data_IF_909157715662
#
_entry.id   IF_909157715662
#
_cell.length_a   1.000
_cell.length_b   1.000
_cell.length_c   1.000
_cell.angle_alpha   90.00
_cell.angle_beta   90.00
_cell.angle_gamma   90.00
#
_symmetry.space_group_name_H-M   'P 1'
#
loop_
_entity.id
_entity.type
_entity.pdbx_description
1 polymer ?
#
# COMPACT_ATOMS: atom_id res chain seq x y z
N UNK A 1 -2.95 8.68 -26.51
CA UNK A 1 -2.40 7.27 -26.28
C UNK A 1 -3.56 6.31 -26.46
N UNK A 2 -3.10 4.65 -26.89
CA UNK A 2 -4.10 3.94 -26.93
C UNK A 2 -4.45 3.39 -25.34
N UNK A 3 -5.73 3.35 -25.61
CA UNK A 3 -6.56 2.66 -23.92
C UNK A 3 -6.12 1.34 -24.15
N UNK A 4 -5.57 1.02 -22.58
CA UNK A 4 -4.74 -0.57 -22.47
C UNK A 4 -6.24 -1.07 -21.83
N UNK A 5 -6.10 -2.39 -22.25
CA UNK A 5 -7.13 -3.60 -21.69
C UNK A 5 -6.84 -4.40 -20.54
N UNK A 6 -7.65 -4.37 -19.54
CA UNK A 6 -7.76 -5.05 -18.52
C UNK A 6 -8.29 -6.10 -18.33
N UNK A 7 -7.70 -7.62 -17.63
CA UNK A 7 -7.95 -8.58 -17.07
C UNK A 7 -8.50 -8.17 -15.61
N UNK A 8 -9.87 -7.59 -15.14
CA UNK A 8 -9.89 -7.54 -13.64
C UNK A 8 -10.36 -9.15 -12.80
N UNK A 9 -9.43 -9.22 -11.63
CA UNK A 9 -9.45 -10.61 -11.06
C UNK A 9 -10.34 -9.87 -9.41
N UNK A 10 -11.17 -10.16 -9.14
CA UNK A 10 -11.93 -9.30 -8.06
C UNK A 10 -13.07 -8.58 -8.62
N UNK A 11 -14.45 -8.59 -8.12
CA UNK A 11 -15.31 -7.76 -8.07
C UNK A 11 -16.16 -6.86 -7.21
N UNK A 12 -15.89 -7.31 -6.26
CA UNK A 12 -16.58 -6.73 -4.93
C UNK A 12 -15.79 -6.14 -3.93
N UNK A 13 -16.23 -5.10 -2.59
CA UNK A 13 -15.54 -4.38 -2.05
C UNK A 13 -14.06 -3.88 -2.13
N UNK A 14 -12.96 -3.56 -2.46
CA UNK A 14 -12.30 -3.20 -2.73
C UNK A 14 -11.83 -3.43 -4.26
N UNK A 15 -12.27 -4.28 -5.39
CA UNK A 15 -12.11 -4.49 -6.56
C UNK A 15 -12.97 -3.71 -7.10
N UNK A 16 -14.01 -3.66 -6.46
CA UNK A 16 -15.26 -3.24 -7.02
C UNK A 16 -15.09 -1.30 -6.63
N UNK A 17 -14.23 -0.82 -6.01
CA UNK A 17 -13.80 0.67 -6.15
C UNK A 17 -12.95 0.58 -6.67
N UNK A 18 -11.82 -0.36 -7.40
CA UNK A 18 -11.04 -0.39 -8.75
C UNK A 18 -11.44 -0.17 -9.93
N UNK A 19 -12.98 -0.90 -10.36
CA UNK A 19 -13.51 -1.19 -11.27
C UNK A 19 -13.98 0.33 -11.48
N UNK A 20 -14.57 1.01 -10.17
CA UNK A 20 -15.07 2.37 -10.30
C UNK A 20 -13.68 3.28 -10.80
N UNK A 21 -12.99 3.25 -10.54
CA UNK A 21 -12.36 4.27 -10.70
C UNK A 21 -11.54 4.11 -12.18
N UNK A 22 -11.15 2.76 -12.62
CA UNK A 22 -10.32 2.76 -13.77
C UNK A 22 -11.45 2.96 -15.02
N UNK A 23 -12.95 2.72 -14.52
CA UNK A 23 -14.11 3.15 -15.47
C UNK A 23 -14.38 4.87 -15.47
N UNK A 24 -14.49 4.94 -14.39
CA UNK A 24 -14.85 7.07 -14.49
C UNK A 24 -14.18 7.68 -14.33
N UNK A 25 -12.22 7.40 -13.74
CA UNK A 25 -11.40 8.54 -13.58
C UNK A 25 -10.57 8.25 -14.85
N UNK A 26 -10.60 7.15 -15.45
CA UNK A 26 -9.23 6.58 -16.19
C UNK A 26 -10.20 5.86 -17.41
N UNK A 27 -11.44 5.58 -17.64
CA UNK A 27 -11.91 5.14 -18.99
C UNK A 27 -11.53 5.83 -20.39
N UNK A 28 -10.92 6.63 -20.29
CA UNK A 28 -9.93 7.37 -21.49
C UNK A 28 -8.86 6.99 -21.63
N UNK A 29 -7.99 5.87 -20.43
CA UNK A 29 -6.90 5.26 -20.65
C UNK A 29 -6.99 3.04 -20.52
N UNK A 30 -8.40 3.33 -19.83
CA UNK A 30 -8.26 1.73 -19.70
C UNK A 30 -9.55 1.32 -19.53
N UNK A 31 -9.88 0.10 -20.13
CA UNK A 31 -10.88 -0.84 -20.87
C UNK A 31 -10.94 -2.26 -19.74
N UNK A 32 -12.47 -2.42 -19.06
CA UNK A 32 -11.51 -3.75 -18.50
C UNK A 32 -12.67 -4.57 -19.54
N UNK A 33 -12.10 -5.91 -20.02
CA UNK A 33 -12.33 -6.87 -20.99
C UNK A 33 -12.69 -8.42 -20.61
N UNK A 34 -12.08 -8.18 -19.48
CA UNK A 34 -12.52 -9.25 -18.86
C UNK A 34 -12.61 -9.92 -16.95
N UNK A 35 -13.58 -9.90 -16.65
CA UNK A 35 -13.86 -10.19 -15.38
C UNK A 35 -13.73 -11.23 -14.67
N UNK A 36 -13.14 -11.69 -13.02
CA UNK A 36 -13.67 -13.11 -12.47
C UNK A 36 -13.37 -12.27 -10.88
N UNK A 37 -14.60 -12.89 -10.82
CA UNK A 37 -15.28 -13.39 -9.05
C UNK A 37 -15.39 -14.61 -8.61
N UNK A 38 -15.05 -15.46 -7.60
CA UNK A 38 -16.43 -16.40 -6.84
C UNK A 38 -17.43 -16.75 -7.18
N UNK A 39 -17.83 -15.20 -6.61
CA UNK A 39 -19.65 -14.93 -6.22
C UNK A 39 -20.19 -14.65 -7.51
N UNK A 40 -21.10 -15.36 -8.36
CA UNK A 40 -21.74 -15.23 -9.62
C UNK A 40 -22.45 -14.26 -9.39
N UNK A 41 -23.61 -13.94 -8.83
CA UNK A 41 -24.35 -12.55 -8.42
C UNK A 41 -23.69 -11.43 -8.87
N UNK A 42 -22.39 -11.36 -7.92
CA UNK A 42 -21.71 -10.34 -7.79
C UNK A 42 -21.36 -10.23 -9.31
N UNK A 43 -20.44 -11.28 -9.28
CA UNK A 43 -20.07 -10.95 -11.68
C UNK A 43 -20.92 -10.85 -12.81
N UNK A 44 -21.36 -11.50 -12.18
CA UNK A 44 -23.27 -11.33 -13.13
C UNK A 44 -23.32 -10.02 -13.05
N UNK A 45 -23.59 -9.57 -11.83
CA UNK A 45 -23.93 -7.61 -11.32
C UNK A 45 -23.07 -6.74 -12.11
N UNK A 46 -21.82 -7.12 -11.69
CA UNK A 46 -20.97 -5.59 -11.98
C UNK A 46 -20.34 -6.04 -13.88
N UNK A 47 -20.63 -7.36 -14.41
CA UNK A 47 -20.15 -7.48 -16.02
C UNK A 47 -21.34 -6.86 -16.26
N UNK A 48 -22.58 -6.59 -16.25
CA UNK A 48 -23.77 -6.07 -16.73
C UNK A 48 -23.60 -4.47 -16.41
N UNK A 49 -23.07 -3.70 -15.77
CA UNK A 49 -22.84 -2.79 -15.92
C UNK A 49 -21.31 -2.15 -16.61
N UNK A 50 -20.61 -3.51 -16.61
CA UNK A 50 -19.12 -3.09 -17.46
C UNK A 50 -19.96 -3.47 -19.02
N UNK A 51 -20.73 -4.08 -19.27
CA UNK A 51 -21.35 -4.17 -21.05
C UNK A 51 -20.47 -5.63 -21.56
N UNK A 52 -20.01 -6.43 -20.31
CA UNK A 52 -19.30 -7.18 -20.54
C UNK A 52 -20.26 -8.75 -21.10
N UNK A 53 -20.32 -9.25 -21.90
CA UNK A 53 -20.73 -10.77 -22.28
C UNK A 53 -20.45 -12.06 -21.60
N UNK A 54 -21.62 -12.26 -21.26
CA UNK A 54 -21.25 -14.16 -20.63
C UNK A 54 -19.61 -15.03 -20.80
N UNK A 55 -18.97 -14.79 -21.99
CA UNK A 55 -18.03 -15.15 -22.38
C UNK A 55 -16.47 -14.37 -21.90
N UNK A 56 -16.81 -13.36 -21.47
CA UNK A 56 -16.06 -12.57 -20.44
C UNK A 56 -15.74 -12.62 -19.24
N UNK A 57 -16.85 -13.28 -18.85
CA UNK A 57 -17.46 -13.55 -17.27
C UNK A 57 -16.63 -14.99 -16.69
N UNK A 58 -16.01 -15.01 -16.03
CA UNK A 58 -15.02 -16.16 -15.19
C UNK A 58 -15.49 -16.24 -13.95
N UNK A 59 -15.22 -17.60 -13.39
CA UNK A 59 -15.51 -18.04 -11.82
C UNK A 59 -13.77 -18.11 -10.97
N UNK A 60 -13.27 -18.83 -12.55
CA UNK A 60 -11.77 -19.54 -12.24
C UNK A 60 -11.01 -18.29 -12.95
N UNK A 61 -9.94 -18.09 -11.98
CA UNK A 61 -9.00 -16.70 -12.79
C UNK A 61 -7.78 -17.36 -13.70
N UNK A 62 -7.82 -18.56 -13.34
CA UNK A 62 -6.17 -19.68 -14.64
C UNK A 62 -7.37 -19.90 -16.09
N UNK A 63 -8.36 -20.18 -16.25
CA UNK A 63 -9.27 -20.28 -17.27
C UNK A 63 -9.29 -18.65 -17.72
N UNK A 64 -9.72 -17.64 -16.96
CA UNK A 64 -10.12 -16.30 -17.47
C UNK A 64 -8.05 -15.67 -18.15
N UNK A 65 -7.13 -16.18 -17.27
CA UNK A 65 -5.80 -15.89 -17.90
C UNK A 65 -5.05 -16.65 -18.89
N UNK A 66 -5.63 -18.04 -19.16
CA UNK A 66 -5.67 -18.72 -20.73
C UNK A 66 -6.38 -18.12 -21.33
N UNK A 67 -7.71 -17.57 -21.65
CA UNK A 67 -8.76 -16.97 -22.52
C UNK A 67 -8.60 -15.72 -22.88
N UNK A 68 -8.67 -14.73 -21.58
CA UNK A 68 -8.30 -13.07 -21.99
C UNK A 68 -7.36 -12.75 -22.48
N UNK A 69 -7.21 -11.98 -23.86
CA UNK A 69 -6.04 -11.45 -24.52
C UNK A 69 -6.28 -9.74 -23.64
N UNK A 70 -5.25 -9.56 -22.71
CA UNK A 70 -5.54 -8.07 -22.29
C UNK A 70 -3.64 -7.74 -22.14
N UNK A 71 -3.55 -6.25 -22.20
CA UNK A 71 -2.90 -5.74 -21.98
C UNK A 71 -2.02 -5.47 -20.90
N UNK A 72 -2.80 -5.96 -19.53
CA UNK A 72 -2.52 -6.25 -18.12
C UNK A 72 -3.59 -6.43 -17.15
N UNK A 73 -3.48 -7.63 -16.01
CA UNK A 73 -4.53 -7.82 -15.33
C UNK A 73 -4.07 -7.34 -14.04
N UNK A 74 -5.81 -6.46 -13.44
CA UNK A 74 -5.24 -5.90 -12.19
C UNK A 74 -5.90 -7.02 -11.28
N UNK A 75 -5.53 -7.26 -10.15
CA UNK A 75 -5.73 -8.14 -8.89
C UNK A 75 -5.76 -7.54 -7.26
N UNK A 76 -7.23 -7.47 -7.21
CA UNK A 76 -8.22 -7.12 -5.84
C UNK A 76 -8.96 -7.87 -5.00
N UNK A 77 -8.32 -8.77 -4.86
CA UNK A 77 -8.89 -10.37 -3.95
C UNK A 77 -8.08 -10.18 -2.62
N UNK A 78 -8.32 -11.08 -1.59
CA UNK A 78 -8.06 -11.48 -0.33
C UNK A 78 -6.07 -11.77 -0.57
N UNK A 79 -5.39 -11.51 0.06
CA UNK A 79 -4.29 -11.40 -0.08
C UNK A 79 -3.57 -12.70 -0.46
N UNK A 80 -4.10 -14.02 0.49
CA UNK A 80 -3.60 -15.39 0.10
C UNK A 80 -3.63 -16.01 -1.22
N UNK A 81 -4.42 -15.19 -2.16
CA UNK A 81 -4.70 -15.06 -3.59
C UNK A 81 -3.31 -14.70 -4.02
N UNK A 82 -3.34 -13.21 -4.06
CA UNK A 82 -2.36 -12.56 -4.93
C UNK A 82 -1.47 -13.12 -5.47
N UNK A 83 -0.75 -13.90 -5.01
CA UNK A 83 0.60 -14.62 -5.47
C UNK A 83 0.03 -15.56 -7.12
N UNK A 84 -0.57 -16.52 -6.57
CA UNK A 84 -1.00 -17.51 -6.95
C UNK A 84 -1.73 -16.87 -8.55
N UNK A 85 -2.77 -15.73 -8.69
CA UNK A 85 -3.27 -15.17 -9.30
C UNK A 85 -2.16 -13.88 -10.47
N UNK A 86 -1.21 -13.14 -9.48
CA UNK A 86 -0.22 -12.88 -10.39
C UNK A 86 1.05 -13.70 -11.29
N UNK A 87 1.06 -14.77 -10.29
CA UNK A 87 1.93 -16.02 -10.98
C UNK A 87 1.20 -16.32 -12.60
N UNK A 88 -0.21 -16.64 -12.52
CA UNK A 88 -0.77 -16.78 -13.54
C UNK A 88 -0.84 -15.82 -14.46
N UNK A 89 -1.46 -14.84 -14.28
CA UNK A 89 -0.85 -13.58 -15.15
C UNK A 89 -0.15 -13.03 -15.84
N UNK A 90 1.14 -12.87 -15.13
CA UNK A 90 2.75 -13.07 -15.59
C UNK A 90 2.83 -14.38 -16.74
N UNK A 91 2.24 -15.49 -16.45
CA UNK A 91 2.99 -16.69 -17.00
C UNK A 91 2.08 -16.49 -18.07
N UNK A 92 0.79 -15.38 -18.12
CA UNK A 92 0.06 -15.18 -19.38
C UNK A 92 0.08 -14.28 -20.37
N UNK A 93 1.76 -14.12 -19.91
CA UNK A 93 2.03 -13.07 -20.50
C UNK A 93 1.51 -10.92 -20.29
N UNK A 94 0.78 -11.34 -19.33
CA UNK A 94 0.49 -9.74 -18.75
C UNK A 94 0.96 -9.15 -17.48
N UNK A 95 1.19 -8.30 -17.61
CA UNK A 95 1.80 -7.26 -16.83
C UNK A 95 0.47 -7.23 -15.28
N UNK A 96 1.52 -6.64 -14.53
CA UNK A 96 0.11 -6.87 -13.30
C UNK A 96 -0.20 -5.85 -12.01
N UNK A 97 -0.81 -5.16 -11.97
CA UNK A 97 -1.09 -4.42 -10.46
C UNK A 97 -1.79 -4.99 -9.79
N UNK A 98 -1.44 -5.08 -8.00
CA UNK A 98 -2.11 -6.05 -7.10
C UNK A 98 -2.42 -4.72 -6.00
N UNK A 99 -3.83 -5.28 -5.62
CA UNK A 99 -3.62 -4.75 -4.22
C UNK A 99 -2.54 -5.63 -3.04
N UNK A 100 -2.74 -4.32 -2.11
CA UNK A 100 -1.87 -4.31 -0.85
C UNK A 100 -2.49 -5.74 0.17
N UNK A 101 -1.88 -6.34 1.24
CA UNK A 101 -0.23 -6.23 1.10
C UNK A 101 -0.22 -7.44 0.19
N UNK A 102 1.27 -7.39 -0.18
CA UNK A 102 1.98 -8.13 -1.70
C UNK A 102 1.58 -9.75 -1.69
N UNK A 103 1.70 -10.01 -0.85
CA UNK A 103 0.60 -11.73 -1.03
C UNK A 103 0.73 -11.66 1.13
N UNK A 104 0.50 -13.09 1.61
CA UNK A 104 -0.18 -12.99 2.95
C UNK A 104 1.15 -13.82 3.66
N UNK A 105 1.77 -14.52 3.16
CA UNK A 105 3.37 -15.06 3.38
C UNK A 105 4.89 -14.39 2.88
N UNK A 106 5.83 -14.10 3.15
CA UNK A 106 6.73 -13.70 2.74
C UNK A 106 7.33 -14.79 1.67
N UNK A 107 7.17 -15.82 1.76
CA UNK A 107 7.38 -16.97 0.85
C UNK A 107 6.83 -17.01 -0.75
N UNK A 108 5.23 -16.42 -0.73
CA UNK A 108 4.68 -16.34 -1.49
C UNK A 108 4.89 -14.50 -1.93
N UNK A 109 5.16 -13.84 -1.54
CA UNK A 109 5.72 -12.32 -2.16
C UNK A 109 7.09 -12.35 -2.83
N UNK A 110 7.78 -13.66 -2.41
CA UNK A 110 8.95 -13.41 -3.28
C UNK A 110 8.96 -14.26 -4.22
N UNK A 111 7.85 -15.56 -4.27
CA UNK A 111 7.48 -16.36 -5.47
C UNK A 111 6.87 -14.96 -6.66
N UNK A 112 6.07 -14.38 -6.27
CA UNK A 112 5.66 -13.57 -7.04
C UNK A 112 6.49 -12.52 -7.42
N UNK A 113 7.46 -11.98 -6.80
CA UNK A 113 8.39 -10.89 -7.42
C UNK A 113 9.75 -11.67 -8.14
N UNK A 114 9.91 -13.24 -7.53
CA UNK A 114 10.85 -14.33 -8.74
C UNK A 114 10.02 -14.43 -10.13
N UNK A 115 9.06 -14.18 -10.22
CA UNK A 115 7.88 -14.83 -11.56
C UNK A 115 7.95 -13.40 -12.41
N UNK A 116 7.90 -12.46 -11.72
CA UNK A 116 7.80 -11.05 -12.12
C UNK A 116 9.53 -10.70 -13.03
N UNK A 117 10.39 -11.22 -12.09
CA UNK A 117 11.85 -11.27 -12.69
C UNK A 117 11.92 -11.76 -13.87
N UNK A 118 11.44 -13.13 -14.10
CA UNK A 118 11.72 -14.36 -14.88
C UNK A 118 11.07 -14.06 -16.18
N UNK A 119 9.72 -13.54 -16.05
CA UNK A 119 8.96 -12.85 -17.00
C UNK A 119 9.76 -11.16 -17.50
N UNK A 120 10.13 -10.93 -17.36
CA UNK A 120 10.42 -9.13 -17.30
C UNK A 120 9.03 -8.29 -17.25
N UNK A 121 7.92 -8.75 -17.21
CA UNK A 121 6.63 -7.83 -16.98
C UNK A 121 6.43 -6.70 -15.97
N UNK A 122 6.03 -5.29 -16.02
CA UNK A 122 5.60 -4.70 -14.77
C UNK A 122 4.91 -5.42 -14.30
N UNK A 123 5.27 -4.98 -12.65
CA UNK A 123 4.51 -5.78 -11.64
C UNK A 123 4.56 -4.63 -10.20
N UNK A 124 3.45 -4.16 -10.52
CA UNK A 124 3.00 -3.26 -9.19
C UNK A 124 2.13 -3.91 -8.32
N UNK A 125 2.10 -3.04 -7.14
CA UNK A 125 1.54 -3.28 -5.76
C UNK A 125 1.28 -1.64 -5.83
N UNK A 126 0.00 -1.99 -4.94
CA UNK A 126 -1.18 -0.43 -4.89
C UNK A 126 -0.27 -0.11 -3.37
N UNK A 127 0.41 1.15 -2.90
CA UNK A 127 1.15 1.55 -2.32
C UNK A 127 0.24 3.30 -1.89
N UNK A 128 -0.88 3.78 -2.26
CA UNK A 128 -1.87 4.76 -2.42
C UNK A 128 -1.18 5.80 -1.72
N UNK A 129 -0.67 5.62 -0.36
CA UNK A 129 -0.46 6.70 0.50
C UNK A 129 0.37 7.72 -0.19
N UNK A 130 1.37 6.98 -0.99
CA UNK A 130 2.63 7.52 -1.40
C UNK A 130 2.37 9.04 -2.14
N UNK A 131 0.56 8.88 -2.67
CA UNK A 131 0.68 9.67 -3.96
C UNK A 131 -0.71 10.53 -2.78
N UNK A 132 -0.26 11.22 -1.84
CA UNK A 132 -1.29 12.24 -1.24
C UNK A 132 -0.49 13.94 -1.40
N UNK A 133 -1.33 14.63 -1.97
CA UNK A 133 -0.86 16.03 -1.89
C UNK A 133 0.50 16.37 -0.58
N UNK A 134 0.51 16.26 0.95
CA UNK A 134 0.83 16.62 1.75
C UNK A 134 2.40 15.78 1.73
N UNK A 135 2.02 14.46 1.34
CA UNK A 135 3.56 13.47 1.33
C UNK A 135 4.26 13.50 0.41
N UNK A 136 3.62 13.71 -0.91
CA UNK A 136 4.66 14.76 -2.04
C UNK A 136 5.31 15.56 -1.49
N UNK A 137 4.49 17.06 -1.35
CA UNK A 137 5.32 17.93 -0.59
C UNK A 137 6.17 17.25 0.02
N UNK A 138 6.26 17.02 0.99
CA UNK A 138 7.15 16.58 2.13
C UNK A 138 8.52 15.75 1.40
N UNK A 139 8.06 14.70 0.79
CA UNK A 139 9.20 14.09 -0.26
C UNK A 139 9.82 15.52 -1.52
N UNK A 140 9.12 16.37 -1.80
CA UNK A 140 9.77 17.65 -2.58
C UNK A 140 10.61 18.90 -1.88
N UNK A 141 10.20 18.56 -0.21
CA UNK A 141 11.03 19.34 0.85
C UNK A 141 12.45 18.96 1.18
N UNK A 142 12.15 17.74 1.17
CA UNK A 142 13.45 16.41 1.12
C UNK A 142 14.61 16.28 0.30
N UNK A 143 14.00 16.21 -1.12
CA UNK A 143 14.79 16.08 -2.53
C UNK A 143 15.30 17.67 -2.88
N UNK A 144 15.08 18.87 -2.16
CA UNK A 144 15.09 19.87 -2.84
C UNK A 144 16.08 20.40 -1.72
N UNK A 145 16.11 19.67 -0.28
CA UNK A 145 17.44 20.09 0.76
C UNK A 145 16.69 21.38 1.15
N UNK A 146 15.35 21.79 1.50
CA UNK A 146 15.03 23.29 1.91
C UNK A 146 15.43 23.40 3.63
N UNK A 147 15.32 22.49 4.24
CA UNK A 147 15.56 22.58 5.63
C UNK A 147 16.87 21.33 5.87
N UNK A 148 17.94 21.88 4.97
CA UNK A 148 19.24 20.56 5.22
C UNK A 148 18.80 18.94 4.74
N UNK A 149 19.41 18.34 6.38
CA UNK A 149 19.20 16.87 6.05
C UNK A 149 18.00 16.57 6.75
N UNK A 150 17.41 15.29 6.22
CA UNK A 150 15.99 14.69 7.26
C UNK A 150 17.65 13.85 8.11
N UNK A 151 17.14 13.70 9.56
CA UNK A 151 17.55 13.28 10.90
C UNK A 151 16.73 12.27 11.13
N UNK A 152 15.66 12.41 11.61
CA UNK A 152 14.86 11.53 11.82
C UNK A 152 12.95 11.35 11.34
N UNK A 153 12.09 10.45 11.77
CA UNK A 153 10.83 10.66 11.09
C UNK A 153 10.07 9.67 12.60
N UNK A 154 8.58 10.93 13.11
CA UNK A 154 8.01 9.89 13.90
C UNK A 154 7.01 10.28 13.32
N UNK A 155 5.95 8.26 13.01
CA UNK A 155 4.93 8.76 12.16
C UNK A 155 3.98 7.90 13.15
N UNK A 156 3.07 8.17 13.32
CA UNK A 156 1.54 7.82 14.47
C UNK A 156 0.25 7.02 13.20
N UNK A 157 -0.19 6.18 13.39
CA UNK A 157 -1.13 5.78 12.65
C UNK A 157 -2.25 5.22 14.26
N UNK A 158 -3.32 5.91 14.57
CA UNK A 158 -4.41 5.81 15.90
C UNK A 158 -5.84 5.21 15.21
N UNK A 159 -6.12 4.72 15.06
CA UNK A 159 -7.30 4.20 15.16
C UNK A 159 -8.45 3.81 16.66
N UNK A 160 -9.88 4.29 16.78
CA UNK A 160 -10.46 3.69 17.67
C UNK A 160 -11.65 2.43 17.05
N UNK A 161 -10.67 1.29 17.34
CA UNK A 161 -11.63 -0.23 16.59
C UNK A 161 -11.69 -0.96 18.13
N UNK A 162 -11.71 -0.34 18.99
CA UNK A 162 -12.06 -1.06 20.46
C UNK A 162 -12.81 -1.78 20.61
N UNK A 163 -14.32 -1.80 19.50
CA UNK A 163 -15.45 -2.15 20.07
C UNK A 163 -15.08 -3.76 18.75
N UNK A 164 -15.52 -5.19 19.14
CA UNK A 164 -15.60 -5.75 18.13
C UNK A 164 -16.45 -5.55 17.13
N UNK A 165 -15.91 -6.02 15.26
CA UNK A 165 -16.14 -5.73 14.27
C UNK A 165 -16.24 -3.81 13.89
N UNK A 166 -15.57 -3.27 14.82
CA UNK A 166 -15.64 -1.73 14.25
C UNK A 166 -14.55 -1.49 13.32
N UNK A 167 -13.76 -2.64 12.97
CA UNK A 167 -13.28 -2.64 12.11
C UNK A 167 -13.37 -3.27 10.66
N UNK A 168 -15.04 -3.33 10.55
CA UNK A 168 -15.24 -3.63 9.61
C UNK A 168 -16.02 -5.20 9.28
N UNK A 169 -14.51 -5.96 9.06
CA UNK A 169 -14.87 -7.72 9.27
C UNK A 169 -14.65 -8.23 10.76
N UNK A 170 -14.88 -9.17 10.85
CA UNK A 170 -14.73 -9.97 12.69
C UNK A 170 -13.32 -10.42 12.47
N UNK A 171 -12.90 -11.57 11.57
CA UNK A 171 -11.75 -11.85 11.27
C UNK A 171 -10.97 -11.12 11.36
N UNK A 172 -10.63 -9.67 11.48
CA UNK A 172 -9.52 -8.20 11.96
C UNK A 172 -9.35 -8.73 13.14
N UNK A 173 -10.81 -8.56 13.82
CA UNK A 173 -9.98 -8.89 15.48
C UNK A 173 -9.90 -10.30 16.32
N UNK A 174 -9.36 -10.99 15.41
CA UNK A 174 -9.12 -12.68 15.95
C UNK A 174 -7.77 -12.71 14.80
N UNK A 175 -7.26 -12.19 13.82
CA UNK A 175 -6.24 -12.55 13.36
C UNK A 175 -5.31 -11.67 14.52
N UNK A 176 -3.89 -12.37 14.89
CA UNK A 176 -2.43 -12.38 15.54
C UNK A 176 -2.00 -10.87 15.33
N UNK A 177 -1.85 -10.30 14.06
CA UNK A 177 -1.04 -9.71 14.00
C UNK A 177 -2.31 -8.21 12.81
N UNK A 178 -3.36 -8.43 13.01
CA UNK A 178 -4.53 -7.58 12.00
C UNK A 178 -3.84 -6.20 12.08
N UNK A 179 -3.63 -5.24 13.13
CA UNK A 179 -2.61 -3.84 13.18
C UNK A 179 -1.73 -4.09 11.74
N UNK A 180 -0.48 -4.97 11.73
CA UNK A 180 0.47 -4.94 11.07
C UNK A 180 0.67 -5.43 9.61
N UNK A 181 -0.51 -6.39 9.49
CA UNK A 181 -0.67 -6.77 8.17
C UNK A 181 -1.74 -6.18 7.36
N UNK A 182 -2.89 -5.37 8.31
CA UNK A 182 -3.95 -4.61 7.73
C UNK A 182 -3.47 -3.35 7.74
N UNK A 183 -3.40 -2.50 8.39
CA UNK A 183 -2.70 -1.73 8.58
C UNK A 183 -1.66 -0.88 8.19
N UNK A 184 -0.57 -1.47 9.07
CA UNK A 184 1.40 -0.91 8.98
C UNK A 184 1.79 -0.91 7.94
N UNK A 185 1.37 -1.88 7.22
CA UNK A 185 1.53 -2.40 5.34
C UNK A 185 1.96 -0.94 4.88
N UNK A 186 0.88 -0.35 4.82
CA UNK A 186 1.18 1.40 4.45
C UNK A 186 1.80 1.98 4.97
N UNK A 187 1.87 1.97 6.28
CA UNK A 187 2.96 3.17 7.21
C UNK A 187 3.95 2.65 7.50
N UNK A 188 4.99 1.31 7.40
CA UNK A 188 5.89 0.83 7.15
C UNK A 188 6.81 1.37 5.62
N UNK A 189 5.56 1.16 5.11
CA UNK A 189 6.03 1.60 3.37
C UNK A 189 6.33 3.07 3.12
N UNK A 190 4.98 3.94 3.54
CA UNK A 190 5.75 5.36 4.13
C UNK A 190 6.71 6.23 4.67
N UNK A 191 6.93 4.93 5.89
CA UNK A 191 8.72 5.41 6.35
C UNK A 191 9.79 5.28 5.83
N UNK A 192 9.82 4.52 4.50
CA UNK A 192 10.79 4.28 3.50
C UNK A 192 10.52 5.14 2.83
N UNK A 193 9.48 5.06 2.29
CA UNK A 193 8.89 6.37 1.01
C UNK A 193 9.73 7.66 1.39
N UNK A 194 9.31 8.61 2.93
CA UNK A 194 9.76 9.61 3.20
C UNK A 194 10.82 9.83 4.17
N UNK A 195 11.69 8.85 4.42
CA UNK A 195 12.81 8.66 4.77
C UNK A 195 14.28 8.38 2.97
N UNK A 196 13.15 8.22 2.12
CA UNK A 196 14.08 7.93 0.87
C UNK A 196 15.03 6.97 0.89
N UNK A 197 15.01 5.77 1.71
CA UNK A 197 15.51 4.80 2.22
C UNK A 197 15.36 3.50 2.55
N UNK A 198 15.73 2.42 2.75
CA UNK A 198 15.17 1.22 2.68
C UNK A 198 15.92 0.93 4.23
N UNK A 199 14.58 0.14 4.55
CA UNK A 199 15.36 -0.21 6.11
C UNK A 199 16.55 -1.54 6.66
N UNK A 200 17.62 -1.30 7.27
CA UNK A 200 18.65 -1.96 7.96
C UNK A 200 18.36 -2.74 9.02
N UNK A 201 17.53 -2.54 9.76
CA UNK A 201 17.45 -2.74 11.50
C UNK A 201 16.21 -1.70 11.91
N UNK A 202 15.15 -3.26 11.82
CA UNK A 202 13.58 -2.49 12.58
C UNK A 202 13.47 -3.38 14.17
N UNK A 203 12.99 -3.10 15.48
CA UNK A 203 12.92 -3.59 16.40
C UNK A 203 12.03 -2.70 16.60
N UNK A 204 10.84 -3.84 17.47
CA UNK A 204 9.67 -2.87 18.51
C UNK A 204 9.23 -4.18 19.25
N UNK A 205 7.82 -3.25 19.91
CA UNK A 205 6.90 -4.12 21.11
C UNK A 205 5.49 -3.95 20.83
N UNK A 206 4.81 -4.98 20.65
CA UNK A 206 3.58 -5.18 20.67
C UNK A 206 2.63 -5.72 21.87
N UNK A 207 1.75 -4.91 21.96
CA UNK A 207 0.42 -5.08 22.77
C UNK A 207 -0.93 -5.17 22.60
N UNK A 208 -1.80 -5.85 23.34
CA UNK A 208 -2.94 -5.80 23.40
C UNK A 208 -3.93 -5.20 24.86
N UNK A 209 -4.51 -4.10 24.46
CA UNK A 209 -4.36 -3.33 26.03
C UNK A 209 -5.98 -4.27 26.66
N UNK A 210 -6.28 -4.21 27.71
CA UNK A 210 -7.70 -4.63 28.60
C UNK A 210 -8.53 -4.71 28.04
N UNK A 211 -8.92 -3.40 27.36
CA UNK A 211 -10.25 -3.00 27.11
C UNK A 211 -10.43 -2.84 25.72
N UNK A 212 -9.51 -3.48 25.08
CA UNK A 212 -9.57 -3.86 23.18
C UNK A 212 -10.40 -5.26 22.59
N UNK A 213 -11.62 -5.31 21.69
CA UNK A 213 -11.57 -6.83 21.25
C UNK A 213 -10.80 -7.42 20.49
N UNK A 214 -10.03 -6.98 19.93
CA UNK A 214 -8.96 -7.69 19.83
C UNK A 214 -8.16 -9.05 20.47
N UNK A 215 -7.98 -10.04 19.40
CA UNK A 215 -7.35 -11.31 20.23
C UNK A 215 -6.17 -11.11 20.90
N UNK A 216 -5.27 -10.56 20.16
CA UNK A 216 -3.98 -10.39 19.70
C UNK A 216 -3.36 -8.99 19.69
N UNK A 217 -2.45 -8.86 19.36
CA UNK A 217 -1.67 -7.38 18.97
C UNK A 217 -2.29 -6.59 18.35
N UNK A 218 -2.76 -5.29 18.89
CA UNK A 218 -3.38 -4.47 18.69
C UNK A 218 -2.86 -3.01 18.59
N UNK A 219 -1.54 -2.98 19.52
CA UNK A 219 -1.15 -1.58 19.17
C UNK A 219 0.74 -1.82 19.46
N UNK A 220 1.47 -1.24 18.98
CA UNK A 220 2.97 -1.79 19.01
C UNK A 220 3.79 0.26 18.93
N UNK A 221 4.88 -0.22 19.14
CA UNK A 221 5.80 0.97 18.75
C UNK A 221 6.99 0.30 17.97
N UNK A 222 7.87 0.81 16.99
CA UNK A 222 9.01 0.08 16.12
C UNK A 222 9.54 1.27 15.81
N UNK A 223 10.69 1.13 15.82
CA UNK A 223 12.04 1.99 15.80
C UNK A 223 12.98 1.15 14.54
N UNK A 224 13.08 1.72 13.70
CA UNK A 224 14.11 1.88 12.57
C UNK A 224 15.15 2.29 12.02
N UNK A 225 16.31 1.70 11.71
CA UNK A 225 17.37 2.76 11.32
C UNK A 225 17.58 2.42 9.80
N UNK A 226 16.99 3.69 8.42
CA UNK A 226 17.75 3.27 7.56
C UNK A 226 18.84 3.22 6.66
N UNK A 227 19.40 3.08 5.69
CA UNK A 227 20.74 2.71 4.95
C UNK A 227 21.10 4.22 4.75
N UNK A 228 20.63 4.79 4.69
CA UNK A 228 20.72 6.33 4.38
C UNK A 228 21.00 7.12 5.57
N UNK A 229 20.99 6.88 7.09
CA UNK A 229 21.38 6.93 7.84
C UNK A 229 20.05 7.85 8.56
N UNK A 230 19.03 8.03 8.07
CA UNK A 230 17.65 8.72 8.67
C UNK A 230 17.10 7.26 9.80
N UNK A 231 16.43 7.83 11.05
CA UNK A 231 16.34 7.15 11.99
C UNK A 231 14.47 7.07 12.01
N UNK A 232 13.76 6.32 11.75
CA UNK A 232 12.32 6.19 12.30
C UNK A 232 11.52 5.47 13.42
N UNK A 233 10.54 6.17 14.08
CA UNK A 233 9.93 5.70 15.24
C UNK A 233 8.27 6.06 14.37
N UNK A 234 7.79 4.78 14.62
CA UNK A 234 6.02 4.57 14.12
C UNK A 234 5.58 4.18 15.43
N UNK A 235 4.17 4.56 15.81
CA UNK A 235 3.43 3.83 17.03
C UNK A 235 2.36 3.60 15.78
N UNK A 236 1.30 2.39 15.88
CA UNK A 236 0.41 1.87 15.62
C UNK A 236 -0.36 1.89 16.87
N UNK A 237 -1.44 1.58 16.65
CA UNK A 237 -2.76 2.05 17.85
C UNK A 237 -4.03 1.94 16.87
N UNK A 238 -4.47 0.06 17.10
CA UNK A 238 -5.74 0.14 16.97
C UNK A 238 -7.11 0.10 18.09
N UNK A 239 -6.35 0.46 19.07
CA UNK A 239 -7.40 0.95 20.30
C UNK A 239 -6.90 2.37 21.09
N UNK A 240 -7.35 3.11 20.41
CA UNK A 240 -7.22 4.60 20.39
C UNK A 240 -8.19 4.67 21.12
N UNK A 241 -8.63 5.84 22.24
CA UNK A 241 -9.51 6.33 22.62
C UNK A 241 -9.98 8.12 22.27
N UNK A 242 -8.76 8.41 22.14
CA UNK A 242 -9.16 10.28 22.00
C UNK A 242 -8.59 10.38 20.64
N UNK A 243 -7.69 11.10 20.68
CA UNK A 243 -7.08 11.47 19.42
C UNK A 243 -6.84 10.33 18.30
N UNK A 244 -7.42 10.73 17.22
CA UNK A 244 -7.25 9.86 15.76
C UNK A 244 -6.18 10.36 15.00
N UNK A 245 -5.44 9.55 14.26
CA UNK A 245 -4.80 9.77 13.53
C UNK A 245 -4.53 8.52 12.23
N UNK A 246 -5.58 8.39 11.22
CA UNK A 246 -5.55 7.01 10.43
C UNK A 246 -6.42 7.02 8.61
N UNK A 247 -6.23 6.10 8.40
CA UNK A 247 -6.75 6.23 7.12
C UNK A 247 -6.03 7.31 6.25
N UNK A 248 -4.99 7.70 6.15
CA UNK A 248 -4.22 8.60 4.82
C UNK A 248 -4.30 9.71 6.11
N UNK A 249 -5.33 10.00 7.35
CA UNK A 249 -4.52 10.73 8.21
C UNK A 249 -3.78 11.06 9.34
N UNK A 250 -2.83 9.84 9.07
CA UNK A 250 -1.52 9.68 10.08
C UNK A 250 -0.85 10.91 10.08
N UNK A 251 -0.25 11.34 11.30
CA UNK A 251 0.26 11.99 11.50
C UNK A 251 1.70 12.01 11.43
N UNK A 252 2.56 12.48 10.90
CA UNK A 252 4.13 12.37 10.47
C UNK A 252 4.42 14.08 11.34
N UNK A 253 6.00 13.70 11.92
CA UNK A 253 6.85 14.56 12.25
C UNK A 253 7.70 14.07 11.57
N UNK A 254 8.83 15.35 10.79
CA UNK A 254 10.38 14.64 10.08
C UNK A 254 11.46 16.18 10.84
N UNK A 255 12.12 15.85 11.37
CA UNK A 255 13.38 16.68 11.83
C UNK A 255 14.46 16.57 11.04
N UNK A 256 14.43 17.89 10.33
CA UNK A 256 15.68 18.24 9.16
C UNK A 256 16.51 18.43 10.24
N UNK A 257 17.85 18.97 9.35
CA UNK A 257 18.96 19.84 9.93
C UNK A 257 18.37 21.58 10.39
N UNK A 258 17.60 22.12 9.36
CA UNK A 258 17.46 23.40 9.78
C UNK A 258 15.71 23.73 10.34
N UNK A 259 15.13 22.37 10.51
CA UNK A 259 13.71 22.86 10.61
C UNK A 259 13.04 21.59 10.77
N UNK A 260 11.91 21.53 11.31
CA UNK A 260 10.46 20.55 11.89
C UNK A 260 9.59 20.40 11.01
N UNK A 261 9.10 19.48 10.34
CA UNK A 261 7.66 19.60 9.04
C UNK A 261 6.73 18.69 10.27
N UNK A 262 5.47 18.96 9.91
CA UNK A 262 4.71 18.48 10.15
C UNK A 262 3.71 18.44 9.46
N UNK A 263 2.53 16.78 9.00
CA UNK A 263 1.60 16.36 8.18
C UNK A 263 0.61 16.07 8.96
N UNK A 264 -0.60 15.89 8.53
CA UNK A 264 -1.59 14.95 9.47
C UNK A 264 -2.65 15.14 8.09
N UNK A 265 -3.45 15.30 9.29
CA UNK A 265 -4.80 15.40 8.58
C UNK A 265 -5.45 16.65 7.34
N UNK A 266 -5.82 16.18 6.19
CA UNK A 266 -6.03 16.89 5.42
C UNK A 266 -4.24 16.97 4.35
N UNK A 267 -4.72 18.57 3.73
CA UNK A 267 -3.03 18.59 2.78
C UNK A 267 -2.30 19.78 3.24
N UNK A 268 -2.58 20.11 4.52
CA UNK A 268 -1.82 20.92 5.64
C UNK A 268 -0.50 20.56 5.99
N UNK A 269 0.53 21.38 5.41
CA UNK A 269 2.18 21.67 5.62
C UNK A 269 2.56 22.73 6.55
N UNK A 270 3.19 22.07 7.80
CA UNK A 270 3.69 23.01 8.93
C UNK A 270 5.19 23.09 9.01
N UNK A 271 5.80 23.71 8.88
CA UNK A 271 7.27 23.79 8.89
C UNK A 271 7.35 25.05 9.82
N UNK A 272 8.13 24.10 10.82
CA UNK A 272 8.96 24.72 11.82
C UNK A 272 10.42 25.08 12.14
N UNK A 273 10.94 26.55 12.25
CA UNK A 273 12.40 27.15 12.36
C UNK A 273 12.37 28.04 13.73
N UNK A 274 14.07 27.78 14.14
CA UNK A 274 13.81 28.02 15.47
C UNK A 274 14.02 29.74 14.84
N UNK A 275 13.50 30.89 15.84
CA UNK A 275 13.38 32.11 15.88
C UNK A 275 12.49 32.46 14.60
N UNK A 276 11.99 32.02 13.69
CA UNK A 276 10.67 32.02 13.04
C UNK A 276 9.02 31.96 13.39
N UNK A 277 8.83 32.47 12.44
CA UNK A 277 6.62 32.18 12.74
C UNK A 277 6.83 30.82 12.15
N UNK A 278 5.57 29.95 12.42
CA UNK A 278 5.89 28.47 12.03
C UNK A 278 5.18 28.90 10.41
N UNK A 279 5.26 28.31 9.50
CA UNK A 279 4.93 28.45 8.45
C UNK A 279 3.75 27.47 7.85
N UNK A 280 2.77 27.58 7.44
CA UNK A 280 1.70 26.71 7.16
C UNK A 280 0.50 27.26 5.84
N UNK A 281 0.43 25.83 5.30
CA UNK A 281 0.57 25.99 3.76
C UNK A 281 -0.36 24.79 3.55
N UNK A 282 -1.38 25.01 2.57
CA UNK A 282 -2.09 23.96 1.98
C UNK A 282 -0.54 23.27 0.54
N UNK A 283 -0.45 21.73 0.95
CA UNK A 283 0.48 21.37 0.07
C UNK A 283 -0.17 21.51 -1.75
N UNK A 284 1.06 21.62 -2.84
CA UNK A 284 0.09 22.05 -4.20
C UNK A 284 -0.71 20.51 -4.36
N UNK A 285 -1.83 20.70 -5.20
CA UNK A 285 -2.89 20.01 -5.44
C UNK A 285 -2.25 18.72 -6.58
N UNK A 286 -2.14 17.69 -6.54
CA UNK A 286 -1.67 16.92 -7.66
C UNK A 286 -3.22 16.85 -8.36
N UNK A 287 -2.91 16.32 -10.01
CA UNK A 287 -3.72 16.14 -10.66
C UNK A 287 -4.46 14.76 -10.54
N UNK A 288 -4.08 13.76 -10.33
CA UNK A 288 -4.21 12.50 -9.69
C UNK A 288 -3.93 12.09 -8.25
N UNK A 289 -4.63 11.70 -7.58
CA UNK A 289 -3.75 10.96 -6.35
C UNK A 289 -4.30 10.12 -6.03
N UNK A 290 -3.76 8.89 -5.14
CA UNK A 290 -3.96 7.76 -4.83
C UNK A 290 -3.61 6.91 -5.30
N UNK A 291 -5.07 5.92 -5.72
CA UNK A 291 -5.27 5.22 -6.73
C UNK A 291 -4.74 5.67 -8.01
N UNK A 292 -5.52 6.90 -8.21
CA UNK A 292 -5.71 7.33 -9.60
C UNK A 292 -4.43 7.13 -10.38
N UNK A 293 -3.60 8.27 -9.22
CA UNK A 293 -2.57 7.98 -9.80
C UNK A 293 -0.98 6.85 -10.16
N UNK A 294 -1.79 6.02 -9.09
CA UNK A 294 -0.84 4.95 -9.26
C UNK A 294 -1.37 3.99 -10.86
N UNK A 295 -2.47 3.95 -10.87
CA UNK A 295 -3.11 3.32 -12.48
C UNK A 295 -2.44 4.14 -13.63
N UNK A 296 -2.77 5.32 -13.17
CA UNK A 296 -2.04 6.40 -14.64
C UNK A 296 -0.59 5.99 -14.62
N UNK A 297 -0.09 6.52 -13.29
CA UNK A 297 1.86 5.40 -13.32
C UNK A 297 1.70 3.99 -14.28
N UNK A 298 1.07 3.34 -13.74
CA UNK A 298 0.98 1.86 -14.29
C UNK A 298 1.37 1.84 -15.53
N UNK A 299 -0.06 2.76 -16.24
CA UNK A 299 -0.15 2.21 -17.96
C UNK A 299 0.65 3.54 -18.30
N UNK A 300 0.97 4.21 -17.87
CA UNK A 300 2.49 4.93 -18.59
C UNK A 300 3.82 4.41 -18.31
N UNK A 301 3.87 3.34 -17.02
CA UNK A 301 5.08 2.37 -17.22
C UNK A 301 4.73 1.23 -18.22
N UNK A 302 3.47 0.72 -18.94
CA UNK A 302 3.43 0.09 -20.05
C UNK A 302 3.01 0.56 -21.46
N UNK A 303 2.79 1.63 -21.30
CA UNK A 303 3.71 2.58 -22.64
C UNK A 303 5.60 3.24 -22.99
N UNK A 304 5.75 2.75 -22.04
CA UNK A 304 7.37 3.15 -21.82
C UNK A 304 8.02 4.11 -20.99
N UNK A 305 7.13 4.52 -20.12
CA UNK A 305 7.60 5.13 -19.03
C UNK A 305 8.49 4.49 -18.18
N UNK A 306 9.16 5.52 -17.52
CA UNK A 306 9.50 4.96 -16.42
C UNK A 306 9.30 4.01 -15.30
N UNK A 307 9.64 3.21 -14.70
CA UNK A 307 9.10 1.79 -13.55
C UNK A 307 8.23 2.40 -12.45
N UNK A 308 7.12 1.91 -12.37
CA UNK A 308 6.40 2.43 -11.32
C UNK A 308 7.25 2.19 -9.74
N UNK A 309 7.19 3.23 -9.17
CA UNK A 309 7.77 3.76 -7.88
C UNK A 309 7.70 2.76 -6.76
N UNK A 310 6.03 2.02 -7.37
CA UNK A 310 5.65 0.76 -6.22
C UNK A 310 5.93 -0.53 -6.84
N UNK A 311 6.63 -0.84 -8.08
CA UNK A 311 6.83 -1.81 -8.30
C UNK A 311 7.14 -3.01 -7.34
N UNK A 312 7.30 -4.32 -8.10
CA UNK A 312 6.99 -5.27 -6.79
C UNK A 312 8.34 -5.64 -5.81
N UNK A 313 9.47 -5.33 -6.35
CA UNK A 313 11.10 -5.19 -6.15
C UNK A 313 10.90 -4.42 -4.45
N UNK A 314 10.58 -2.97 -5.13
CA UNK A 314 10.48 -2.22 -4.01
C UNK A 314 9.23 -2.28 -2.76
N UNK A 315 8.77 -2.92 -3.54
CA UNK A 315 7.46 -3.74 -2.58
C UNK A 315 7.62 -4.27 -1.42
N UNK A 316 8.92 -5.36 -1.78
CA UNK A 316 9.30 -6.78 -0.82
C UNK A 316 9.84 -6.35 -0.39
N UNK A 317 10.70 -4.76 0.06
CA UNK A 317 11.06 -4.37 1.54
C UNK A 317 10.36 -3.56 2.27
N UNK A 318 8.84 -3.38 1.92
CA UNK A 318 8.35 -2.31 2.34
C UNK A 318 7.66 -3.87 3.54
N UNK A 319 7.12 -5.18 2.55
CA UNK A 319 6.76 -6.25 3.25
C UNK A 319 7.33 -7.01 4.29
N UNK A 320 8.58 -7.15 3.95
CA UNK A 320 9.73 -7.26 4.77
C UNK A 320 9.72 -7.07 6.06
N UNK A 321 9.61 -5.36 6.47
CA UNK A 321 9.67 -4.97 6.91
C UNK A 321 7.95 -5.49 8.28
N UNK A 322 6.74 -5.42 7.63
CA UNK A 322 5.97 -6.43 8.32
C UNK A 322 5.80 -7.35 9.10
N UNK A 323 6.85 -8.70 8.14
CA UNK A 323 7.04 -9.76 8.82
C UNK A 323 8.40 -9.56 9.68
N UNK A 324 8.97 -8.52 9.61
CA UNK A 324 10.18 -8.11 10.59
C UNK A 324 9.43 -7.82 11.69
N UNK A 325 8.58 -7.05 11.81
CA UNK A 325 7.65 -6.02 12.92
C UNK A 325 6.68 -7.18 13.45
N UNK A 326 5.88 -8.14 12.81
CA UNK A 326 5.34 -9.09 13.38
C UNK A 326 6.44 -10.69 14.11
N UNK A 327 7.67 -10.36 13.78
CA UNK A 327 8.95 -11.56 14.87
C UNK A 327 9.42 -10.42 16.13
N UNK A 328 9.68 -9.12 15.68
CA UNK A 328 10.24 -8.49 16.66
C UNK A 328 9.29 -8.51 18.00
N UNK A 329 7.73 -8.27 17.55
CA UNK A 329 6.67 -8.31 18.36
C UNK A 329 6.86 -9.41 19.35
N UNK A 330 6.98 -10.70 18.74
CA UNK A 330 6.83 -11.61 19.69
C UNK A 330 7.91 -12.15 20.50
N UNK A 331 9.57 -11.90 19.94
CA UNK A 331 10.71 -12.50 20.96
C UNK A 331 11.63 -11.06 21.13
N UNK A 332 11.07 -10.05 21.02
CA UNK A 332 11.68 -8.51 21.18
C UNK A 332 13.22 -8.31 20.59
N UNK A 333 13.88 -9.08 20.10
CA UNK A 333 14.76 -8.88 19.22
C UNK A 333 15.26 -7.81 17.63
N UNK A 334 16.12 -7.39 17.79
CA UNK A 334 16.13 -6.20 16.74
C UNK A 334 16.02 -7.43 15.29
N UNK A 335 15.62 -6.82 14.40
CA UNK A 335 15.67 -7.80 13.39
C UNK A 335 15.91 -7.04 11.97
N UNK A 336 17.29 -7.74 11.50
CA UNK A 336 18.05 -7.26 10.19
C UNK A 336 17.32 -7.61 8.56
N UNK A 337 17.10 -6.69 7.88
CA UNK A 337 15.66 -6.87 6.64
C UNK A 337 16.36 -7.37 5.71
N UNK A 338 17.78 -7.45 5.24
CA UNK A 338 18.54 -7.95 4.40
C UNK A 338 18.24 -9.80 4.80
N UNK A 339 18.04 -10.31 6.01
CA UNK A 339 17.32 -11.37 6.03
C UNK A 339 15.98 -12.10 5.67
N UNK A 340 14.99 -11.15 5.02
CA UNK A 340 13.58 -11.50 4.68
C UNK A 340 14.30 -11.33 3.34
N UNK A 341 15.01 -10.55 2.71
CA UNK A 341 15.10 -10.93 1.00
C UNK A 341 15.69 -11.29 0.61
#
# INVERSE_FOLDING_TARGET
MAVKTCLMIGASGMAGGWIQRMTQQLGDRIQIVGLVDVNEEVLAAQGAKLGLRSDQLFADYQEACATVQADFCGIATPPQFHSPQAIAALEAGMPVICEKPIADTLAAAKAMAAKAEETGLPCAIIQNYRYAPNKQEVVRIREEKRLGRLQHIFGRYACDYRQYKSWGKEWRHDMDFSLLFEGSVHHFDMMRFLAGGDCEVLQGFGWNPAWSSFKHYSSGFYLMRMDNGVHTAYEGNSSAAGITSCWQREYYRLEFEEGTVEIGEGDEVRIYRVGHEVEVYAAPAMERAGHDYLFKEFVDWLEGSRASATRIEDNLQSFALVIAAMETTVDGQPKRIADYL
#
